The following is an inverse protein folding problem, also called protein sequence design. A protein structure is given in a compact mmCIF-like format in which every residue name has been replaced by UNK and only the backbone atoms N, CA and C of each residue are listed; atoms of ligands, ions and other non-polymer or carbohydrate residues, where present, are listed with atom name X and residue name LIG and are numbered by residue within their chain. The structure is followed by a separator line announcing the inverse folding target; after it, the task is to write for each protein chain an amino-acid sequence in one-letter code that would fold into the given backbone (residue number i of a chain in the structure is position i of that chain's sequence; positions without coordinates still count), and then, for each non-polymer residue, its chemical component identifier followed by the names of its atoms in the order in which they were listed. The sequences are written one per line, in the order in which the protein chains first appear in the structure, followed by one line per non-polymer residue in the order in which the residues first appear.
data_IF_253310385615
#
_entry.id   IF_253310385615
#
_cell.length_a   1.000
_cell.length_b   1.000
_cell.length_c   1.000
_cell.angle_alpha   90.00
_cell.angle_beta   90.00
_cell.angle_gamma   90.00
#
_symmetry.space_group_name_H-M   'P 1'
#
loop_
_entity.id
_entity.type
_entity.pdbx_description
1 polymer ?
#
# COMPACT_ATOMS: atom_id res chain seq x y z
N UNK A 1 -26.16 46.15 25.82
CA UNK A 1 -27.36 45.69 26.44
C UNK A 1 -28.26 45.68 25.26
N UNK A 2 -29.20 44.86 25.18
CA UNK A 2 -30.42 44.32 24.30
C UNK A 2 -29.34 42.70 23.60
N UNK A 3 -29.60 41.87 23.50
CA UNK A 3 -30.92 40.83 24.38
C UNK A 3 -32.22 40.71 22.89
N UNK A 4 -32.36 40.04 22.37
CA UNK A 4 -32.87 39.24 21.20
C UNK A 4 -33.14 39.68 20.04
N UNK A 5 -32.87 38.21 19.72
CA UNK A 5 -33.74 37.15 19.45
C UNK A 5 -33.57 36.05 18.65
N UNK A 6 -32.89 34.76 19.48
CA UNK A 6 -32.83 33.40 18.90
C UNK A 6 -34.18 32.60 18.72
N UNK A 7 -35.10 32.80 18.35
CA UNK A 7 -36.17 31.30 18.70
C UNK A 7 -36.13 30.56 17.28
N UNK A 8 -36.81 29.27 17.63
CA UNK A 8 -36.59 28.58 16.42
C UNK A 8 -35.60 27.73 15.81
N UNK A 9 -35.13 26.23 15.92
CA UNK A 9 -36.16 24.85 16.45
C UNK A 9 -35.19 23.96 16.61
N UNK A 10 -35.03 23.72 17.69
CA UNK A 10 -34.67 22.41 18.34
C UNK A 10 -36.05 21.21 18.26
N UNK A 11 -35.71 20.32 16.98
CA UNK A 11 -36.28 18.76 17.16
C UNK A 11 -36.61 18.13 16.01
N UNK A 12 -36.73 16.86 16.72
CA UNK A 12 -37.09 15.82 15.29
C UNK A 12 -35.24 15.90 14.71
N UNK A 13 -34.50 14.68 15.49
CA UNK A 13 -34.85 12.98 15.70
C UNK A 13 -35.05 11.97 14.06
N UNK A 14 -34.39 11.28 14.13
CA UNK A 14 -34.61 9.89 13.35
C UNK A 14 -35.73 9.52 12.54
N UNK A 15 -34.71 9.37 11.28
CA UNK A 15 -35.33 7.81 10.51
C UNK A 15 -34.41 8.07 8.68
N UNK A 16 -34.38 7.43 8.64
CA UNK A 16 -33.86 6.87 7.28
C UNK A 16 -32.73 5.98 6.74
N UNK A 17 -32.94 4.79 7.89
CA UNK A 17 -32.04 3.78 6.84
C UNK A 17 -32.97 2.88 6.43
N UNK A 18 -32.37 2.16 5.20
CA UNK A 18 -33.84 1.01 4.11
C UNK A 18 -34.42 1.74 2.85
N UNK A 19 -34.16 1.33 2.12
CA UNK A 19 -35.15 0.98 0.83
C UNK A 19 -34.07 1.01 -0.55
N UNK A 20 -33.75 -0.36 -0.55
CA UNK A 20 -33.69 -1.01 -2.15
C UNK A 20 -33.30 -1.66 -2.33
N UNK A 21 -34.96 -2.84 -2.55
CA UNK A 21 -34.62 -4.52 -2.94
C UNK A 21 -35.68 -4.73 -3.88
N UNK A 22 -35.60 -4.94 -4.92
CA UNK A 22 -36.52 -6.43 -6.12
C UNK A 22 -36.87 -5.37 -7.26
N UNK A 23 -36.67 -5.61 -8.34
CA UNK A 23 -36.92 -5.56 -9.56
C UNK A 23 -36.93 -7.09 -9.83
N UNK A 24 -37.57 -7.79 -10.09
CA UNK A 24 -37.59 -9.22 -10.52
C UNK A 24 -39.03 -8.76 -11.65
N UNK A 25 -38.77 -9.16 -12.84
CA UNK A 25 -39.46 -9.16 -14.15
C UNK A 25 -39.82 -10.28 -14.84
N UNK A 26 -40.54 -10.91 -14.73
CA UNK A 26 -41.36 -12.03 -15.19
C UNK A 26 -41.56 -12.33 -16.41
N UNK A 27 -41.12 -13.32 -17.04
CA UNK A 27 -40.96 -13.78 -19.01
C UNK A 27 -42.00 -15.28 -18.52
N UNK A 28 -43.52 -14.95 -18.69
CA UNK A 28 -44.21 -16.24 -18.82
C UNK A 28 -43.59 -17.31 -20.19
N UNK A 29 -43.87 -18.62 -20.19
CA UNK A 29 -44.36 -19.36 -20.82
C UNK A 29 -44.98 -19.67 -22.39
N UNK A 30 -44.89 -19.70 -22.92
CA UNK A 30 -46.01 -20.54 -23.98
C UNK A 30 -45.44 -21.71 -24.92
N UNK A 31 -46.37 -23.04 -24.13
CA UNK A 31 -46.32 -23.96 -25.03
C UNK A 31 -47.67 -24.43 -25.69
N UNK A 32 -47.16 -24.90 -27.11
CA UNK A 32 -48.16 -25.20 -28.27
C UNK A 32 -47.76 -26.94 -29.15
N UNK A 33 -48.22 -27.28 -29.21
CA UNK A 33 -48.51 -28.48 -29.31
C UNK A 33 -47.31 -29.43 -30.25
N UNK A 34 -47.32 -30.93 -29.55
CA UNK A 34 -46.45 -31.90 -30.01
C UNK A 34 -47.31 -32.88 -31.33
N UNK A 35 -46.26 -32.78 -32.30
CA UNK A 35 -46.16 -33.54 -33.58
C UNK A 35 -45.36 -35.01 -33.95
N UNK A 36 -46.07 -35.92 -33.48
CA UNK A 36 -45.12 -37.27 -33.67
C UNK A 36 -44.96 -37.82 -35.01
N UNK A 37 -43.88 -38.03 -35.15
CA UNK A 37 -42.99 -38.88 -36.47
C UNK A 37 -41.61 -39.34 -36.12
N UNK A 38 -41.87 -40.83 -36.12
CA UNK A 38 -41.04 -41.66 -36.07
C UNK A 38 -40.09 -41.50 -37.38
N UNK A 39 -38.74 -42.01 -37.46
CA UNK A 39 -38.00 -42.31 -38.28
C UNK A 39 -36.40 -42.32 -38.06
N UNK A 40 -35.89 -42.97 -37.80
CA UNK A 40 -34.34 -43.57 -38.06
C UNK A 40 -33.61 -42.70 -37.17
N UNK A 41 -32.26 -43.17 -35.96
CA UNK A 41 -31.86 -42.74 -35.69
C UNK A 41 -30.47 -42.67 -36.71
N UNK A 42 -29.82 -41.51 -37.07
CA UNK A 42 -28.42 -41.59 -37.33
C UNK A 42 -27.37 -41.94 -35.99
N UNK A 43 -26.57 -43.12 -36.03
CA UNK A 43 -25.64 -43.25 -35.13
C UNK A 43 -24.42 -42.26 -35.43
N UNK A 44 -24.34 -41.43 -34.34
CA UNK A 44 -23.34 -40.23 -34.09
C UNK A 44 -22.12 -40.95 -33.90
N UNK A 45 -21.04 -40.35 -34.89
CA UNK A 45 -19.91 -41.05 -34.36
C UNK A 45 -19.45 -40.72 -33.03
N UNK A 46 -18.61 -41.73 -32.57
CA UNK A 46 -17.95 -42.06 -31.41
C UNK A 46 -17.41 -40.55 -31.31
N UNK A 47 -17.96 -39.45 -30.57
CA UNK A 47 -16.82 -38.10 -29.43
C UNK A 47 -15.75 -38.73 -29.11
N UNK A 48 -14.28 -38.89 -29.79
CA UNK A 48 -13.38 -38.79 -29.13
C UNK A 48 -13.14 -37.66 -28.18
N UNK A 49 -13.25 -38.11 -26.80
CA UNK A 49 -12.24 -37.33 -25.60
C UNK A 49 -11.56 -36.50 -26.19
N UNK A 50 -12.02 -35.36 -26.77
CA UNK A 50 -11.31 -34.12 -26.73
C UNK A 50 -10.70 -33.52 -25.94
N UNK A 51 -9.33 -33.84 -25.62
CA UNK A 51 -8.83 -33.06 -24.91
C UNK A 51 -9.08 -31.39 -24.51
N UNK A 52 -9.69 -31.59 -23.58
CA UNK A 52 -10.21 -29.50 -23.34
C UNK A 52 -9.01 -29.18 -23.24
N UNK A 53 -9.00 -27.97 -24.04
CA UNK A 53 -7.89 -26.81 -24.24
C UNK A 53 -7.66 -26.70 -22.47
N UNK A 54 -6.01 -26.61 -22.29
CA UNK A 54 -5.69 -26.52 -20.65
C UNK A 54 -6.10 -25.27 -20.44
N UNK A 55 -7.20 -25.04 -19.32
CA UNK A 55 -7.54 -23.73 -18.68
C UNK A 55 -6.37 -23.10 -18.64
N UNK A 56 -6.38 -21.80 -18.87
CA UNK A 56 -4.93 -20.63 -18.44
C UNK A 56 -5.15 -21.19 -17.24
N UNK A 57 -3.51 -20.91 -16.59
CA UNK A 57 -2.91 -21.34 -15.79
C UNK A 57 -3.03 -20.21 -14.80
N UNK A 58 -3.72 -19.90 -13.81
CA UNK A 58 -3.91 -19.00 -13.19
C UNK A 58 -2.71 -18.37 -12.51
N UNK A 59 -2.25 -16.81 -12.73
CA UNK A 59 -0.59 -16.03 -12.46
C UNK A 59 -0.49 -16.93 -11.33
N UNK A 60 1.19 -17.20 -11.09
CA UNK A 60 1.82 -17.70 -9.93
C UNK A 60 1.89 -16.27 -9.16
N UNK A 61 1.91 -16.22 -7.69
CA UNK A 61 2.51 -15.03 -7.35
C UNK A 61 3.71 -14.63 -7.36
N UNK A 62 4.89 -15.57 -7.94
CA UNK A 62 5.73 -15.50 -8.67
C UNK A 62 5.54 -14.55 -10.02
N UNK A 63 5.27 -15.47 -10.59
CA UNK A 63 4.64 -14.56 -12.33
C UNK A 63 4.04 -12.95 -11.99
N UNK A 64 3.31 -12.98 -11.27
CA UNK A 64 2.55 -11.48 -10.77
C UNK A 64 3.87 -10.74 -10.48
N UNK A 65 4.54 -10.94 -9.02
CA UNK A 65 5.46 -9.96 -8.53
C UNK A 65 6.32 -9.79 -9.71
N UNK A 66 7.00 -10.79 -10.91
CA UNK A 66 7.88 -10.15 -11.85
C UNK A 66 7.13 -9.36 -12.73
N UNK A 67 6.00 -9.53 -13.14
CA UNK A 67 5.68 -9.19 -14.21
C UNK A 67 5.63 -7.10 -12.98
N UNK A 68 5.10 -7.26 -12.41
CA UNK A 68 5.58 -5.91 -11.80
C UNK A 68 6.69 -5.07 -11.82
N UNK A 69 7.62 -6.54 -11.46
CA UNK A 69 9.17 -5.95 -11.62
C UNK A 69 9.50 -5.50 -12.95
N UNK A 70 9.42 -6.77 -13.68
CA UNK A 70 10.46 -6.79 -15.13
C UNK A 70 9.79 -5.41 -16.40
N UNK A 71 8.30 -5.61 -15.99
CA UNK A 71 7.72 -4.72 -16.93
C UNK A 71 7.42 -3.51 -16.50
N UNK A 72 7.70 -2.36 -17.69
CA UNK A 72 8.80 -0.88 -17.60
C UNK A 72 7.16 -0.05 -17.26
N UNK A 73 5.63 -0.56 -17.69
CA UNK A 73 4.87 0.49 -18.32
C UNK A 73 4.09 0.08 -16.60
N UNK A 74 3.19 1.67 -16.59
CA UNK A 74 2.45 1.72 -15.46
C UNK A 74 1.26 0.59 -14.87
N UNK A 75 0.61 0.17 -16.56
CA UNK A 75 -0.62 -0.54 -16.17
C UNK A 75 -0.21 -2.32 -15.61
N UNK A 76 1.06 -2.66 -16.05
CA UNK A 76 1.24 -3.79 -15.69
C UNK A 76 1.95 -3.67 -14.16
N UNK A 77 2.32 -2.66 -13.53
CA UNK A 77 2.69 -2.16 -12.15
C UNK A 77 1.25 -2.19 -11.33
N UNK A 78 0.34 -1.51 -12.09
CA UNK A 78 -0.93 -1.23 -11.18
C UNK A 78 -1.71 -2.56 -11.56
N UNK A 79 -1.58 -3.47 -12.32
CA UNK A 79 -2.64 -4.77 -12.27
C UNK A 79 -2.76 -5.40 -10.89
N UNK A 80 -4.09 -5.36 -10.47
CA UNK A 80 -4.13 -6.13 -9.49
C UNK A 80 -4.19 -7.51 -8.76
N UNK A 81 -3.94 -8.07 -7.68
CA UNK A 81 -3.59 -9.46 -7.61
C UNK A 81 -4.50 -10.47 -7.75
N UNK A 82 -5.40 -9.93 -8.44
CA UNK A 82 -6.94 -10.58 -8.59
C UNK A 82 -7.26 -11.82 -7.55
N UNK A 83 -7.46 -12.69 -8.50
CA UNK A 83 -8.37 -14.04 -7.06
C UNK A 83 -6.67 -14.82 -5.80
N UNK A 84 -5.66 -14.00 -6.05
CA UNK A 84 -4.65 -14.28 -5.58
C UNK A 84 -4.76 -13.71 -3.89
N UNK A 85 -5.70 -12.39 -3.49
CA UNK A 85 -5.84 -11.83 -2.81
C UNK A 85 -6.40 -12.86 -1.72
N UNK A 86 -5.68 -13.92 -0.52
CA UNK A 86 -6.52 -14.10 0.26
C UNK A 86 -7.84 -13.64 1.50
N UNK A 87 -7.68 -12.25 1.21
CA UNK A 87 -8.10 -11.44 2.28
C UNK A 87 -9.13 -10.05 1.81
N UNK A 88 -9.81 -10.50 0.83
CA UNK A 88 -11.06 -10.09 0.70
C UNK A 88 -12.61 -10.23 0.43
N UNK A 89 -12.68 -11.73 0.80
CA UNK A 89 -13.79 -11.73 0.95
C UNK A 89 -14.41 -12.32 2.74
N UNK A 90 -15.53 -11.57 2.67
CA UNK A 90 -16.27 -11.45 3.82
C UNK A 90 -16.19 -12.98 4.68
N UNK A 91 -15.83 -12.48 6.28
CA UNK A 91 -16.08 -13.08 7.15
C UNK A 91 -16.34 -14.82 7.26
N UNK A 92 -15.96 -15.75 6.51
CA UNK A 92 -16.08 -17.04 6.15
C UNK A 92 -14.55 -17.68 6.47
N UNK A 93 -14.49 -18.54 7.71
CA UNK A 93 -13.26 -19.35 8.52
C UNK A 93 -13.04 -20.65 7.53
N UNK A 94 -13.67 -20.33 6.44
CA UNK A 94 -13.71 -21.40 5.45
C UNK A 94 -11.87 -21.27 4.55
N UNK A 95 -11.19 -22.17 4.47
CA UNK A 95 -9.56 -21.72 3.98
C UNK A 95 -10.10 -22.52 2.22
N UNK A 96 -10.16 -21.22 1.74
CA UNK A 96 -10.11 -21.35 0.20
C UNK A 96 -8.89 -22.14 -0.37
N UNK A 97 -8.53 -22.63 -1.42
CA UNK A 97 -7.60 -23.33 -1.67
C UNK A 97 -6.81 -22.18 -2.21
N UNK A 98 -5.46 -21.65 -1.60
CA UNK A 98 -4.67 -20.65 -2.17
C UNK A 98 -3.81 -21.49 -3.43
N UNK A 99 -3.81 -20.08 -4.56
CA UNK A 99 -2.86 -20.31 -5.66
C UNK A 99 -1.52 -21.45 -5.46
N UNK A 100 -1.14 -21.96 -6.49
CA UNK A 100 -0.13 -22.98 -6.32
C UNK A 100 1.00 -22.02 -6.14
N UNK A 101 1.95 -21.83 -4.98
CA UNK A 101 3.36 -21.04 -5.27
C UNK A 101 3.92 -21.84 -4.86
N UNK A 102 4.47 -22.14 -6.18
CA UNK A 102 6.24 -22.90 -6.36
C UNK A 102 7.11 -21.87 -5.91
N UNK A 103 8.37 -22.21 -5.42
CA UNK A 103 8.94 -21.54 -5.05
C UNK A 103 9.76 -20.72 -6.14
N UNK A 104 10.18 -19.63 -6.15
CA UNK A 104 10.89 -18.65 -7.06
C UNK A 104 11.80 -19.26 -7.96
N UNK A 105 12.14 -19.37 -8.82
CA UNK A 105 13.47 -20.11 -9.31
C UNK A 105 14.51 -19.60 -9.59
N UNK A 106 14.44 -18.34 -9.04
CA UNK A 106 15.37 -17.30 -9.66
C UNK A 106 15.18 -15.52 -8.92
N UNK A 107 16.31 -15.23 -8.57
CA UNK A 107 16.43 -14.03 -7.31
C UNK A 107 15.98 -12.78 -7.69
N UNK A 108 15.04 -12.04 -7.55
CA UNK A 108 14.36 -11.08 -7.77
C UNK A 108 15.36 -10.19 -8.28
N UNK A 109 15.34 -9.28 -9.91
CA UNK A 109 16.21 -8.26 -10.10
C UNK A 109 16.41 -6.68 -8.91
N UNK A 110 17.57 -6.22 -9.05
CA UNK A 110 18.38 -5.26 -8.56
C UNK A 110 17.61 -4.03 -8.26
N UNK A 111 16.95 -3.79 -9.65
CA UNK A 111 16.04 -2.49 -9.94
C UNK A 111 14.50 -3.19 -10.64
N UNK A 112 13.85 -2.32 -10.66
CA UNK A 112 12.54 -2.39 -11.65
C UNK A 112 12.81 -2.12 -13.05
N UNK A 113 12.33 -2.47 -14.00
CA UNK A 113 12.11 -2.08 -15.24
C UNK A 113 11.20 -0.98 -15.29
N UNK A 114 11.57 0.38 -16.09
CA UNK A 114 10.94 1.33 -15.93
C UNK A 114 10.86 1.63 -17.61
N UNK A 115 9.60 2.24 -17.84
CA UNK A 115 9.01 2.95 -19.65
C UNK A 115 10.08 4.08 -19.42
N UNK A 116 10.05 4.81 -20.83
CA UNK A 116 10.55 6.21 -20.75
C UNK A 116 9.47 7.06 -20.50
N UNK A 117 10.40 7.86 -19.66
CA UNK A 117 9.60 8.75 -18.68
C UNK A 117 9.27 8.56 -17.40
N UNK A 118 9.41 7.25 -16.70
CA UNK A 118 9.16 7.10 -15.42
C UNK A 118 10.84 6.73 -14.86
N UNK A 119 12.04 6.70 -15.79
CA UNK A 119 13.28 6.95 -14.78
C UNK A 119 13.62 6.97 -13.81
N UNK A 120 14.39 6.46 -12.76
CA UNK A 120 14.72 7.25 -11.57
C UNK A 120 15.96 7.90 -11.86
N UNK A 121 15.96 8.51 -10.73
CA UNK A 121 17.67 10.20 -10.31
C UNK A 121 17.57 9.98 -9.26
N UNK A 122 18.53 9.96 -9.37
CA UNK A 122 19.52 10.40 -7.47
C UNK A 122 18.67 12.08 -7.60
N UNK A 123 18.32 12.37 -6.41
CA UNK A 123 18.84 14.11 -6.15
C UNK A 123 17.57 14.59 -6.51
N UNK A 124 16.57 14.48 -6.51
CA UNK A 124 14.86 14.85 -6.73
C UNK A 124 14.34 16.10 -5.87
N UNK A 125 13.97 16.62 -6.50
CA UNK A 125 13.75 17.98 -5.50
C UNK A 125 12.77 17.43 -4.19
N UNK A 126 13.52 18.67 -3.50
CA UNK A 126 12.55 18.81 -2.24
C UNK A 126 10.93 18.50 -2.54
N UNK A 127 9.97 17.96 -2.06
CA UNK A 127 8.65 17.82 -1.73
C UNK A 127 8.47 19.54 -1.19
N UNK A 128 7.01 20.05 -2.10
CA UNK A 128 6.80 21.10 -2.37
C UNK A 128 6.22 21.06 -0.70
N UNK A 129 6.49 22.40 0.21
CA UNK A 129 5.90 22.38 1.40
C UNK A 129 4.58 22.72 1.62
N UNK A 130 3.75 22.38 2.74
CA UNK A 130 2.36 22.29 3.04
C UNK A 130 2.31 23.93 2.57
N UNK A 131 2.20 25.28 2.60
CA UNK A 131 1.94 26.21 3.02
C UNK A 131 2.06 27.00 1.37
N UNK A 132 3.03 25.88 0.33
CA UNK A 132 2.77 26.44 -1.36
C UNK A 132 1.89 25.34 -2.02
N UNK A 133 1.41 24.63 -1.48
CA UNK A 133 -0.16 24.08 -2.00
C UNK A 133 -1.19 24.63 -2.35
N UNK A 134 -1.15 26.50 -2.05
CA UNK A 134 -1.85 27.18 -2.70
C UNK A 134 -1.78 27.45 -4.26
N UNK A 135 -0.25 27.11 -4.69
CA UNK A 135 0.01 27.17 -6.29
C UNK A 135 -0.89 25.28 -6.76
N UNK A 136 -1.64 25.52 -7.51
CA UNK A 136 -1.92 24.36 -8.43
C UNK A 136 -1.05 23.26 -9.30
N UNK A 137 0.24 24.02 -9.83
CA UNK A 137 1.85 23.24 -10.28
C UNK A 137 2.45 22.95 -9.14
N UNK A 138 1.66 23.21 -7.95
CA UNK A 138 3.05 22.27 -6.86
C UNK A 138 2.29 21.19 -5.98
N UNK A 139 0.34 21.62 -6.18
CA UNK A 139 -0.66 20.11 -5.85
C UNK A 139 0.14 19.10 -6.81
N UNK A 140 0.48 19.46 -8.23
CA UNK A 140 0.81 18.12 -9.19
C UNK A 140 1.96 17.74 -8.71
N UNK A 141 3.06 18.18 -8.78
CA UNK A 141 4.36 18.31 -8.07
C UNK A 141 4.27 17.74 -7.00
N UNK A 142 3.67 18.08 -5.75
CA UNK A 142 3.51 16.71 -4.59
C UNK A 142 2.55 15.37 -4.94
N UNK A 143 1.39 15.51 -5.58
CA UNK A 143 0.92 14.43 -5.72
C UNK A 143 1.91 13.27 -6.77
N UNK A 144 2.41 13.75 -7.34
CA UNK A 144 2.68 13.07 -8.36
C UNK A 144 4.20 12.20 -7.70
N UNK A 145 4.86 13.02 -6.60
CA UNK A 145 5.73 12.48 -5.60
C UNK A 145 5.18 11.61 -4.21
N UNK A 146 3.71 11.92 -4.07
CA UNK A 146 2.94 10.42 -3.49
C UNK A 146 2.88 9.39 -4.36
N UNK A 147 2.61 9.46 -5.86
CA UNK A 147 1.98 8.71 -6.46
C UNK A 147 3.17 7.29 -6.40
N UNK A 148 4.39 8.25 -7.26
CA UNK A 148 5.57 7.35 -7.12
C UNK A 148 6.07 6.79 -5.95
N UNK A 149 5.73 7.43 -4.53
CA UNK A 149 6.18 6.62 -3.40
C UNK A 149 5.85 5.29 -3.31
N UNK A 150 4.24 5.62 -3.50
CA UNK A 150 2.93 4.06 -3.94
C UNK A 150 3.77 3.22 -4.84
N UNK A 151 4.21 3.52 -5.95
CA UNK A 151 4.38 2.79 -6.98
C UNK A 151 6.06 2.09 -6.62
N UNK A 152 6.71 2.96 -5.93
CA UNK A 152 8.00 2.03 -5.81
C UNK A 152 7.49 1.34 -4.11
N UNK A 153 6.73 1.52 -3.22
CA UNK A 153 5.92 0.52 -2.09
C UNK A 153 5.22 -0.80 -2.66
N UNK A 154 4.46 -1.01 -4.11
CA UNK A 154 4.33 -1.47 -4.39
C UNK A 154 5.30 -2.80 -5.07
N UNK A 155 5.98 -1.83 -5.63
CA UNK A 155 7.34 -2.92 -6.51
C UNK A 155 8.17 -3.47 -5.09
N UNK A 156 8.32 -2.59 -4.28
CA UNK A 156 9.30 -3.17 -2.70
C UNK A 156 8.66 -4.54 -2.26
N UNK A 157 7.17 -4.68 -2.17
CA UNK A 157 6.50 -5.42 -1.36
C UNK A 157 6.62 -7.02 -2.58
N UNK A 158 6.45 -6.52 -4.02
CA UNK A 158 6.30 -7.62 -4.54
C UNK A 158 7.87 -8.08 -4.85
N UNK A 159 8.67 -7.33 -4.80
CA UNK A 159 10.30 -7.83 -4.54
C UNK A 159 10.34 -8.58 -3.00
N UNK A 160 10.56 -8.12 -2.29
CA UNK A 160 10.46 -8.78 -1.21
C UNK A 160 9.66 -10.81 -0.87
N UNK A 161 8.02 -10.14 -1.57
CA UNK A 161 7.63 -11.79 -1.80
C UNK A 161 8.51 -12.37 -2.54
N UNK A 162 9.53 -12.09 -3.68
CA UNK A 162 10.45 -13.40 -4.61
C UNK A 162 11.53 -13.06 -3.68
N UNK A 163 12.05 -12.41 -2.96
CA UNK A 163 13.26 -12.57 -2.22
C UNK A 163 12.83 -13.47 -1.16
N UNK A 164 11.84 -13.73 -0.73
CA UNK A 164 12.02 -14.30 0.52
C UNK A 164 10.72 -15.19 0.42
N UNK A 165 10.24 -16.50 -0.22
CA UNK A 165 9.20 -17.03 -0.40
C UNK A 165 9.24 -18.17 0.33
N UNK A 166 10.12 -18.14 1.05
CA UNK A 166 9.78 -18.87 2.07
C UNK A 166 9.12 -18.70 4.02
N UNK A 167 8.93 -17.37 4.03
CA UNK A 167 7.99 -16.50 5.25
C UNK A 167 7.02 -16.93 5.39
N UNK A 168 6.63 -17.22 6.70
CA UNK A 168 5.21 -17.69 7.22
C UNK A 168 4.01 -17.00 6.24
N UNK A 169 3.29 -18.02 5.76
CA UNK A 169 2.54 -17.74 4.83
C UNK A 169 1.38 -16.68 5.00
N UNK A 170 1.13 -15.98 6.43
CA UNK A 170 0.27 -15.09 6.95
C UNK A 170 1.15 -13.87 6.51
N UNK A 171 2.60 -13.89 6.51
CA UNK A 171 3.39 -12.88 6.44
C UNK A 171 3.73 -12.27 4.91
N UNK A 172 3.29 -13.49 3.92
CA UNK A 172 3.26 -13.35 2.62
C UNK A 172 1.68 -12.97 1.71
N UNK A 173 0.76 -13.06 2.97
CA UNK A 173 -0.09 -12.64 2.54
C UNK A 173 -0.75 -11.30 2.73
N UNK A 174 0.10 -10.84 4.38
CA UNK A 174 -0.01 -9.58 4.59
C UNK A 174 1.02 -8.49 3.33
N UNK A 175 1.94 -9.40 3.04
CA UNK A 175 2.93 -8.56 1.97
C UNK A 175 2.03 -8.19 0.47
N UNK A 176 1.16 -9.35 0.10
CA UNK A 176 0.01 -9.24 -0.71
C UNK A 176 -1.18 -8.67 -0.94
N UNK A 177 -1.23 -8.26 0.35
CA UNK A 177 -2.33 -7.21 0.67
C UNK A 177 -1.79 -6.01 1.17
N UNK A 178 -0.89 -5.48 1.53
CA UNK A 178 -0.11 -4.20 1.24
C UNK A 178 0.04 -3.70 0.08
N UNK A 179 0.92 -4.69 -1.13
CA UNK A 179 0.98 -4.52 -2.02
C UNK A 179 -0.11 -4.08 -3.22
N UNK A 180 -1.80 -4.85 -2.67
CA UNK A 180 -2.76 -4.20 -3.23
C UNK A 180 -3.16 -3.01 -2.88
N UNK A 181 -3.14 -2.73 -1.59
CA UNK A 181 -3.48 -1.54 -1.05
C UNK A 181 -2.89 -0.09 -1.60
N UNK A 182 -1.19 -0.43 -1.87
CA UNK A 182 0.03 0.72 -2.65
C UNK A 182 -0.66 0.48 -3.77
N UNK A 183 -0.97 -0.13 -4.92
CA UNK A 183 -1.43 -0.26 -5.82
C UNK A 183 -2.63 0.56 -6.22
N UNK A 184 -4.15 0.61 -5.47
CA UNK A 184 -5.07 1.46 -4.67
C UNK A 184 -4.81 2.99 -4.55
N UNK A 185 -3.69 2.84 -3.43
CA UNK A 185 -3.16 4.07 -2.95
C UNK A 185 -2.55 4.86 -4.53
N UNK A 186 -1.45 4.38 -5.26
CA UNK A 186 -0.72 5.01 -6.57
C UNK A 186 -1.98 5.46 -7.39
N UNK A 187 -3.36 4.68 -7.53
CA UNK A 187 -4.10 5.21 -8.66
C UNK A 187 -4.92 6.32 -8.49
N UNK A 188 -4.99 6.25 -7.03
CA UNK A 188 -6.04 7.75 -6.02
C UNK A 188 -4.93 8.55 -6.94
N UNK A 189 -3.57 8.76 -6.02
CA UNK A 189 -2.64 10.14 -6.58
C UNK A 189 -2.74 10.48 -7.88
N UNK A 190 -2.59 9.10 -8.89
CA UNK A 190 -2.72 9.63 -10.45
C UNK A 190 -4.15 10.04 -10.96
N UNK A 191 -5.18 9.49 -10.18
CA UNK A 191 -6.24 10.23 -10.72
C UNK A 191 -6.27 11.31 -10.38
N UNK A 192 -5.78 11.82 -9.40
CA UNK A 192 -5.92 13.65 -8.66
C UNK A 192 -4.80 14.27 -9.86
N UNK A 193 -4.21 13.80 -9.96
CA UNK A 193 -2.75 14.37 -10.75
C UNK A 193 -3.24 14.67 -12.37
N UNK A 194 -4.18 13.66 -12.72
CA UNK A 194 -4.89 14.00 -14.07
C UNK A 194 -5.85 15.04 -14.20
N UNK A 195 -6.66 15.14 -13.03
CA UNK A 195 -7.38 16.05 -12.98
C UNK A 195 -6.93 17.62 -12.67
N UNK A 196 -5.84 17.30 -12.15
CA UNK A 196 -4.63 18.64 -12.19
C UNK A 196 -4.22 18.93 -13.89
N UNK A 197 -4.79 18.26 -14.85
CA UNK A 197 -3.59 18.10 -16.52
C UNK A 197 -2.26 17.56 -16.66
N UNK A 198 -1.83 16.87 -15.42
CA UNK A 198 -0.85 16.48 -15.06
C UNK A 198 -0.16 14.49 -15.22
N UNK A 199 0.75 14.25 -15.39
CA UNK A 199 0.76 13.03 -15.29
C UNK A 199 2.19 12.32 -14.72
N UNK A 200 2.23 11.09 -14.58
CA UNK A 200 3.60 10.98 -13.65
C UNK A 200 4.86 10.87 -14.57
N UNK A 201 4.83 10.82 -15.97
CA UNK A 201 6.14 10.64 -16.49
C UNK A 201 6.26 11.78 -16.74
N UNK A 202 5.48 13.00 -16.40
CA UNK A 202 5.93 14.76 -16.64
C UNK A 202 6.96 15.50 -15.37
N UNK A 203 6.98 14.09 -14.08
CA UNK A 203 7.79 14.97 -13.21
C UNK A 203 9.10 14.11 -12.94
N UNK A 204 9.79 14.26 -12.21
CA UNK A 204 11.26 13.67 -11.68
C UNK A 204 10.86 12.40 -10.87
N UNK A 205 11.49 11.01 -10.97
CA UNK A 205 11.58 10.37 -9.94
C UNK A 205 12.41 10.05 -9.42
N UNK A 206 12.31 9.57 -8.08
CA UNK A 206 13.69 9.39 -7.48
C UNK A 206 14.11 7.69 -6.87
N UNK A 207 15.04 7.45 -6.75
CA UNK A 207 15.46 5.99 -6.20
C UNK A 207 15.73 5.99 -4.53
N UNK A 208 14.82 6.89 -4.11
CA UNK A 208 15.33 6.56 -2.94
C UNK A 208 15.27 5.13 -2.03
N UNK A 209 13.91 4.93 -2.34
CA UNK A 209 13.90 3.62 -1.77
C UNK A 209 14.58 2.34 -2.22
N UNK A 210 14.97 2.23 -3.60
CA UNK A 210 15.70 0.89 -4.39
C UNK A 210 16.84 1.65 -4.02
N UNK A 211 17.35 2.27 -3.35
CA UNK A 211 18.79 3.11 -2.95
C UNK A 211 18.62 1.67 -1.55
N UNK A 212 17.55 1.19 -0.97
CA UNK A 212 17.99 0.74 0.64
C UNK A 212 17.90 -0.65 0.37
N UNK A 213 17.02 -1.02 -0.86
CA UNK A 213 17.34 -2.64 -1.40
C UNK A 213 18.32 -3.40 -0.89
N UNK A 214 19.85 -2.94 -1.73
CA UNK A 214 20.94 -3.61 -1.30
C UNK A 214 21.37 -3.66 0.19
N UNK A 215 21.37 -2.75 1.08
CA UNK A 215 21.39 -2.82 2.30
C UNK A 215 20.33 -4.35 3.19
N UNK A 216 19.13 -3.58 2.53
CA UNK A 216 18.16 -4.78 2.91
C UNK A 216 18.44 -6.38 2.53
N UNK A 217 19.07 -6.34 1.30
CA UNK A 217 19.21 -8.00 0.76
C UNK A 217 20.12 -8.39 1.24
N UNK A 218 21.57 -7.28 2.16
CA UNK A 218 22.98 -8.43 2.45
C UNK A 218 22.33 -7.97 4.19
N UNK A 219 20.94 -7.67 4.25
CA UNK A 219 21.01 -7.74 6.16
C UNK A 219 20.86 -9.19 6.29
N UNK A 220 21.95 -9.66 7.56
CA UNK A 220 21.44 -10.88 7.89
C UNK A 220 20.62 -11.12 8.67
N UNK A 221 19.55 -10.22 9.06
CA UNK A 221 18.09 -10.15 9.60
C UNK A 221 17.00 -9.91 8.67
N UNK A 222 17.32 -10.40 7.16
CA UNK A 222 16.93 -11.50 6.24
C UNK A 222 15.46 -10.63 6.50
N UNK A 223 13.98 -10.64 6.24
CA UNK A 223 12.98 -10.13 5.92
C UNK A 223 12.62 -9.32 7.31
N UNK A 224 13.27 -9.36 8.51
CA UNK A 224 12.72 -8.70 9.61
C UNK A 224 13.65 -7.09 9.26
N UNK A 225 14.93 -7.16 8.64
CA UNK A 225 15.01 -6.05 7.98
C UNK A 225 13.99 -5.25 6.81
N UNK A 226 13.85 -5.65 5.77
CA UNK A 226 12.55 -5.33 5.22
C UNK A 226 10.99 -4.58 5.77
N UNK A 227 10.58 -5.76 6.88
CA UNK A 227 9.77 -4.99 7.94
C UNK A 227 10.39 -3.85 8.85
N UNK A 228 11.57 -3.82 9.01
CA UNK A 228 12.14 -2.75 9.82
C UNK A 228 12.31 -1.25 8.87
N UNK A 229 12.62 -1.62 7.62
CA UNK A 229 12.80 -0.48 6.95
C UNK A 229 11.94 -0.14 6.25
N UNK A 230 10.39 -1.12 5.98
CA UNK A 230 9.28 -0.35 5.03
C UNK A 230 8.36 0.21 5.64
N UNK A 231 7.85 -1.02 6.54
CA UNK A 231 6.91 -0.92 7.38
C UNK A 231 7.25 -0.10 8.41
N UNK A 232 8.25 0.04 9.60
CA UNK A 232 8.52 0.49 10.43
C UNK A 232 9.46 1.93 10.36
N UNK A 233 10.10 2.03 9.67
CA UNK A 233 10.49 3.70 9.34
C UNK A 233 9.91 4.71 7.71
N UNK A 234 9.82 3.82 6.77
CA UNK A 234 9.37 4.90 5.87
C UNK A 234 7.40 4.72 6.12
N UNK A 235 7.15 3.77 6.13
CA UNK A 235 5.21 4.11 6.24
C UNK A 235 5.07 4.61 7.33
N UNK A 236 5.73 4.22 8.89
CA UNK A 236 5.29 4.79 9.95
C UNK A 236 5.49 6.60 9.62
N UNK A 237 6.93 7.02 9.12
CA UNK A 237 6.79 7.96 8.67
C UNK A 237 5.85 8.49 8.27
N UNK A 238 5.11 8.06 7.28
CA UNK A 238 4.28 8.28 6.03
C UNK A 238 2.90 8.29 6.99
N UNK A 239 2.98 8.19 7.82
CA UNK A 239 1.36 8.36 8.99
C UNK A 239 1.61 9.81 9.48
N UNK A 240 2.52 10.79 9.19
CA UNK A 240 3.00 12.02 9.31
C UNK A 240 2.31 12.91 8.36
N UNK A 241 3.12 12.18 7.27
CA UNK A 241 3.26 13.18 6.06
C UNK A 241 1.83 12.74 5.61
N UNK A 242 1.16 11.70 5.29
CA UNK A 242 -0.14 12.12 4.95
C UNK A 242 -1.23 12.96 5.41
N UNK A 243 -1.24 12.50 6.82
CA UNK A 243 -2.34 13.96 7.78
C UNK A 243 -1.52 15.55 7.42
N UNK A 244 -0.62 15.60 7.49
CA UNK A 244 0.31 16.68 7.12
C UNK A 244 -0.47 17.38 5.77
N UNK A 245 0.06 16.79 4.67
CA UNK A 245 -0.40 16.87 2.98
C UNK A 245 -2.57 16.64 3.30
N UNK A 246 -2.81 16.15 3.82
CA UNK A 246 -4.55 16.18 4.11
C UNK A 246 -4.80 17.12 4.48
N UNK A 247 -4.10 18.26 5.58
CA UNK A 247 -4.49 19.66 5.74
C UNK A 247 -3.81 20.51 5.29
N UNK A 248 -2.94 20.38 4.53
CA UNK A 248 -2.20 21.15 3.56
C UNK A 248 -3.57 21.37 2.47
N UNK A 249 -3.75 20.37 1.72
CA UNK A 249 -5.02 20.10 0.65
C UNK A 249 -6.06 20.68 1.04
N UNK A 250 -6.84 20.77 1.99
CA UNK A 250 -8.01 21.08 2.39
C UNK A 250 -7.63 22.80 2.70
N UNK A 251 -6.72 22.62 3.09
CA UNK A 251 -6.59 24.29 3.27
C UNK A 251 -6.40 25.19 1.52
N UNK A 252 -5.94 24.17 0.57
CA UNK A 252 -5.50 24.91 -0.23
C UNK A 252 -6.88 25.12 -1.27
N UNK A 253 -8.52 24.62 -0.76
CA UNK A 253 -9.69 24.43 -1.41
C UNK A 253 -9.72 22.97 -2.27
N UNK A 254 -8.70 22.09 -1.90
CA UNK A 254 -8.39 20.64 -2.78
C UNK A 254 -8.93 19.77 -1.91
N UNK A 255 -10.15 19.81 -1.35
CA UNK A 255 -10.88 18.57 -0.78
C UNK A 255 -10.99 17.05 -0.83
N UNK A 256 -10.89 17.09 -2.28
CA UNK A 256 -10.48 16.05 -3.16
C UNK A 256 -9.57 15.39 -3.21
N UNK A 257 -7.96 15.99 -3.11
CA UNK A 257 -6.75 15.31 -2.87
C UNK A 257 -7.06 15.25 -1.22
N UNK A 258 -7.43 16.01 -0.66
CA UNK A 258 -7.23 15.83 1.05
C UNK A 258 -8.17 14.38 1.02
N UNK A 259 -9.22 13.98 0.58
CA UNK A 259 -9.96 12.57 0.83
C UNK A 259 -8.95 11.85 0.37
N UNK A 260 -8.11 11.57 -0.79
CA UNK A 260 -7.18 10.58 -0.81
C UNK A 260 -5.98 10.45 0.27
N UNK A 261 -5.77 11.78 0.83
CA UNK A 261 -4.65 11.42 1.78
C UNK A 261 -5.29 11.17 3.70
N UNK A 262 -6.39 11.20 3.73
CA UNK A 262 -7.27 10.34 5.02
C UNK A 262 -7.49 8.90 4.40
N UNK A 263 -7.98 8.75 2.97
CA UNK A 263 -7.84 7.29 2.80
C UNK A 263 -6.16 6.53 3.27
N UNK A 264 -5.68 6.89 2.18
CA UNK A 264 -4.24 6.28 2.51
C UNK A 264 -3.82 6.16 4.16
N UNK A 265 -4.18 7.43 4.99
CA UNK A 265 -3.41 7.55 6.02
C UNK A 265 -4.22 6.47 7.26
N UNK A 266 -5.60 6.28 6.66
CA UNK A 266 -6.26 5.16 7.45
C UNK A 266 -5.68 4.00 6.97
N UNK A 267 -5.25 3.48 6.01
CA UNK A 267 -4.82 1.97 5.45
C UNK A 267 -3.16 1.77 5.89
N UNK A 268 -2.28 3.37 6.01
CA UNK A 268 -1.11 2.82 6.25
C UNK A 268 -0.87 2.64 7.67
N UNK A 269 -2.11 2.63 8.93
CA UNK A 269 -1.97 1.85 10.26
C UNK A 269 -1.87 0.53 10.37
N UNK A 270 -2.17 0.00 9.26
CA UNK A 270 -2.57 -1.29 9.27
C UNK A 270 -1.64 -1.91 8.26
N UNK A 271 -0.97 -1.33 8.07
CA UNK A 271 1.02 -1.54 7.04
C UNK A 271 1.50 -1.72 8.23
N UNK A 272 1.83 -0.25 9.01
CA UNK A 272 2.64 -0.35 9.74
C UNK A 272 2.25 -1.11 11.09
N UNK A 273 0.85 -1.72 11.72
CA UNK A 273 0.69 -2.47 12.59
C UNK A 273 0.90 -3.92 11.75
N UNK A 274 1.03 -4.73 10.48
CA UNK A 274 1.71 -5.89 9.64
C UNK A 274 3.17 -5.67 10.04
N UNK A 275 3.81 -4.96 9.74
CA UNK A 275 5.20 -4.86 10.46
C UNK A 275 5.89 -4.90 11.65
N UNK A 276 4.88 -4.70 12.86
CA UNK A 276 4.71 -4.30 14.05
C UNK A 276 4.73 -5.85 14.51
N UNK A 277 3.68 -6.17 14.38
CA UNK A 277 3.49 -8.17 14.60
C UNK A 277 4.25 -8.59 14.40
N UNK A 278 5.02 -9.02 12.78
CA UNK A 278 5.99 -9.84 12.34
C UNK A 278 7.26 -9.65 12.80
N UNK A 279 7.26 -8.22 12.83
CA UNK A 279 9.03 -8.04 13.45
C UNK A 279 8.73 -9.11 15.08
N UNK A 280 7.94 -8.70 16.03
CA UNK A 280 8.04 -9.07 17.26
C UNK A 280 7.92 -10.66 16.58
N UNK A 281 6.93 -11.37 15.82
CA UNK A 281 6.72 -13.04 15.90
C UNK A 281 8.07 -13.33 15.05
N UNK A 282 8.92 -12.49 14.38
CA UNK A 282 10.25 -13.19 14.02
C UNK A 282 11.66 -13.05 14.18
N UNK A 283 11.46 -12.29 15.83
CA UNK A 283 12.67 -11.89 16.52
C UNK A 283 11.98 -12.21 17.96
N UNK A 284 12.28 -13.17 18.70
CA UNK A 284 11.63 -14.22 19.46
C UNK A 284 12.69 -14.21 20.50
N UNK A 285 13.90 -13.72 20.10
CA UNK A 285 15.25 -13.14 20.88
C UNK A 285 14.89 -12.22 21.76
N UNK A 286 14.20 -10.78 21.16
CA UNK A 286 13.87 -9.66 21.43
C UNK A 286 12.22 -9.75 22.04
N UNK A 287 11.92 -11.01 22.72
CA UNK A 287 10.44 -10.98 23.17
C UNK A 287 10.15 -9.71 24.63
N UNK A 288 9.41 -9.14 24.10
CA UNK A 288 9.15 -8.03 24.92
C UNK A 288 9.97 -6.74 24.64
N UNK A 289 10.76 -6.56 24.07
CA UNK A 289 11.94 -5.52 23.38
C UNK A 289 11.66 -4.85 22.52
N UNK A 290 10.33 -4.69 21.72
CA UNK A 290 10.40 -3.91 20.17
C UNK A 290 11.40 -2.73 19.57
N UNK A 291 12.16 -2.07 20.51
CA UNK A 291 12.61 -1.18 20.08
C UNK A 291 13.79 -1.87 20.03
N UNK A 292 14.30 -2.86 20.66
CA UNK A 292 15.75 -3.55 20.73
C UNK A 292 15.55 -4.27 19.04
N UNK A 293 14.29 -4.51 18.89
CA UNK A 293 13.72 -5.84 17.79
C UNK A 293 14.21 -4.97 16.21
N UNK A 294 13.39 -3.54 16.44
CA UNK A 294 13.65 -2.37 15.66
C UNK A 294 15.04 -2.03 15.15
N UNK A 295 16.00 -1.80 16.13
CA UNK A 295 17.57 -1.12 15.83
C UNK A 295 18.41 -2.38 15.48
N UNK A 296 18.22 -4.16 15.87
CA UNK A 296 18.87 -4.60 15.33
C UNK A 296 19.18 -5.03 13.90
N UNK A 297 17.42 -4.69 13.29
CA UNK A 297 16.37 -5.57 11.91
C UNK A 297 17.37 -4.04 10.87
N UNK A 298 16.99 -3.00 11.55
CA UNK A 298 16.81 -1.47 10.40
C UNK A 298 18.01 -1.27 9.73
N UNK A 299 18.41 -1.32 8.44
CA UNK A 299 19.81 -1.29 7.58
C UNK A 299 20.02 0.45 8.09
N UNK A 300 21.34 0.36 7.59
CA UNK A 300 21.65 1.80 7.49
C UNK A 300 21.60 2.31 5.97
N UNK A 301 21.50 3.53 5.74
CA UNK A 301 21.05 4.52 6.78
C UNK A 301 19.99 5.07 7.06
N UNK A 302 18.85 4.08 7.07
CA UNK A 302 17.58 4.12 7.90
C UNK A 302 18.04 3.79 9.16
N UNK A 303 17.34 4.76 10.26
CA UNK A 303 16.79 4.48 11.53
C UNK A 303 15.95 5.34 12.03
N UNK A 304 15.28 5.54 13.42
CA UNK A 304 14.22 6.09 14.31
C UNK A 304 13.75 7.72 13.49
N UNK A 305 14.77 7.94 13.00
CA UNK A 305 15.27 9.70 12.85
C UNK A 305 14.34 9.91 11.39
N UNK A 306 14.67 8.80 11.05
CA UNK A 306 13.96 8.92 9.28
C UNK A 306 12.57 8.22 9.84
N UNK A 307 11.90 7.93 10.83
CA UNK A 307 10.28 7.12 10.93
C UNK A 307 9.34 8.01 11.62
N UNK A 308 9.66 9.54 11.03
CA UNK A 308 9.04 10.71 11.39
C UNK A 308 8.68 11.57 10.52
N UNK A 309 7.86 12.21 10.43
CA UNK A 309 7.48 13.69 10.05
C UNK A 309 7.43 14.53 11.00
N UNK A 310 7.28 16.04 10.52
CA UNK A 310 7.49 17.31 11.48
C UNK A 310 6.37 17.44 12.42
N UNK A 311 5.17 16.75 11.54
CA UNK A 311 3.86 16.49 12.77
C UNK A 311 3.93 15.47 13.61
N UNK A 312 4.24 15.16 14.28
CA UNK A 312 4.56 13.39 14.97
C UNK A 312 3.40 13.22 15.20
N UNK A 313 2.48 12.03 14.95
CA UNK A 313 1.49 11.62 15.31
C UNK A 313 1.08 10.51 16.18
N UNK A 314 1.44 10.56 17.22
CA UNK A 314 1.95 9.34 18.53
C UNK A 314 0.46 8.66 18.21
N UNK A 315 -1.02 9.09 18.05
CA UNK A 315 -2.05 7.97 18.09
C UNK A 315 -2.38 7.15 16.24
N UNK A 316 -1.84 7.78 15.89
CA UNK A 316 -1.71 6.54 14.94
C UNK A 316 -1.04 5.53 14.38
N UNK A 317 0.17 5.98 15.87
CA UNK A 317 1.39 4.86 15.92
C UNK A 317 0.36 3.69 17.14
N UNK A 318 -0.26 4.17 18.04
CA UNK A 318 -1.05 3.37 18.94
C UNK A 318 -2.60 2.74 18.41
N UNK A 319 -2.92 3.42 17.46
CA UNK A 319 -3.45 2.57 16.84
C UNK A 319 -3.32 1.60 16.02
N UNK A 320 -1.83 1.46 15.46
CA UNK A 320 -1.25 0.18 15.21
C UNK A 320 -0.34 -0.33 15.61
N UNK A 321 -0.83 -0.49 16.80
CA UNK A 321 -0.63 -1.38 17.98
C UNK A 321 0.97 -1.09 18.84
N UNK A 322 1.52 -0.47 18.16
CA UNK A 322 3.46 0.15 18.48
C UNK A 322 2.80 0.64 20.24
N UNK A 323 3.89 0.22 20.78
CA UNK A 323 3.86 0.53 22.70
C UNK A 323 4.57 2.05 22.27
N UNK A 324 4.12 2.80 23.81
CA UNK A 324 4.63 3.97 24.21
C UNK A 324 5.82 4.35 24.15
N UNK A 325 6.52 3.37 24.54
CA UNK A 325 8.26 2.73 24.02
C UNK A 325 8.99 2.77 23.15
N UNK A 326 8.04 2.22 22.35
CA UNK A 326 8.83 2.58 20.64
C UNK A 326 7.93 4.12 19.93
N UNK A 327 6.85 4.05 20.43
CA UNK A 327 6.57 5.45 20.03
C UNK A 327 7.41 6.96 20.67
N UNK A 328 7.92 6.70 21.92
CA UNK A 328 8.64 8.03 22.44
C UNK A 328 10.60 7.51 22.05
N UNK A 329 10.50 6.29 21.44
CA UNK A 329 12.08 5.84 20.73
C UNK A 329 11.81 6.62 19.19
N UNK A 330 11.02 6.86 18.30
CA UNK A 330 10.76 7.41 17.18
C UNK A 330 10.77 9.32 17.80
N UNK A 331 9.48 9.26 18.73
CA UNK A 331 9.60 10.82 18.62
C UNK A 331 11.04 11.43 19.06
N UNK A 332 11.69 11.11 20.13
CA UNK A 332 13.38 11.67 20.51
C UNK A 332 14.00 11.19 20.01
N UNK A 333 14.03 10.40 18.35
CA UNK A 333 15.50 10.37 17.78
C UNK A 333 15.92 11.05 16.83
N UNK A 334 17.00 11.40 17.18
CA UNK A 334 18.14 12.23 15.63
C UNK A 334 19.04 11.94 15.08
N UNK A 335 18.84 12.37 13.71
CA UNK A 335 19.57 12.09 12.89
C UNK A 335 21.04 12.16 13.17
N UNK A 336 21.87 12.02 12.38
CA UNK A 336 23.50 11.99 12.22
C UNK A 336 23.97 13.55 12.48
N UNK A 337 23.26 14.19 11.49
CA UNK A 337 23.34 15.46 10.86
C UNK A 337 22.55 16.28 12.42
N UNK A 338 21.54 16.34 12.70
CA UNK A 338 20.66 16.58 14.32
C UNK A 338 21.86 16.91 15.46
N UNK A 339 22.89 15.09 15.51
CA UNK A 339 23.52 15.30 16.35
C UNK A 339 24.84 16.14 16.25
N UNK A 340 25.37 15.99 15.16
CA UNK A 340 26.51 17.02 14.89
C UNK A 340 26.19 18.67 14.50
N UNK A 341 25.10 19.10 14.60
CA UNK A 341 24.62 20.42 14.87
C UNK A 341 24.06 21.12 15.98
N UNK A 342 23.85 20.07 17.15
CA UNK A 342 23.62 20.53 18.40
C UNK A 342 24.47 21.14 19.26
N UNK A 343 23.99 22.39 20.09
CA UNK A 343 25.00 23.32 20.54
C UNK A 343 25.65 22.40 21.55
N UNK A 344 26.79 22.48 21.58
CA UNK A 344 27.70 21.76 23.04
C UNK A 344 27.36 22.30 24.46
N UNK A 345 27.15 21.47 25.28
CA UNK A 345 26.38 21.89 26.20
C UNK A 345 27.87 22.67 27.54
N UNK A 346 27.79 23.33 27.74
CA UNK A 346 28.48 23.95 28.79
C UNK A 346 29.55 23.24 29.19
N UNK A 347 30.70 23.29 29.14
CA UNK A 347 31.23 22.52 30.20
C UNK A 347 32.20 21.03 28.83
N UNK A 348 31.79 20.88 27.68
CA UNK A 348 32.04 20.08 26.90
C UNK A 348 33.56 20.43 26.85
N UNK A 349 34.80 20.04 26.71
CA UNK A 349 35.74 20.66 26.03
C UNK A 349 36.17 19.66 25.13
N UNK A 350 37.12 20.26 24.09
CA UNK A 350 37.64 19.40 22.79
C UNK A 350 37.86 18.02 22.51
#
# INVERSE_FOLDING_TARGET
MAVSTIRRERSSMASGMAQVKHVSARIETHFGPVGRLRRGLPIAPSLHPGRLPPMPIAPSLDSFCRRILERGDLASKLDPPGDMNPGLASGSEAPRPAPSLSPSISPPPDQPARDPGLEMRGGAPALPRPGQLGDPALRAICLARFAHHELMAVELFAWALLRWPDVPRGLQGGWLDALADEQIHCRLYLGRLEKLGSRLEAHPQSDYFWKQVPGIAASPYGPRAFLAALGLTLEQANLDFTGVYRDAFRAAGDEASAQVFERVYSDEIQHVALAARWLNRLSPEHANDPVGAYEAAVPYPLAASRAKGRRFNADARRAAGLEDSFIDHVRTARSSQELASAPRRPGEDP
#
